data_IF_153665114090
#
_entry.id   IF_153665114090
#
_cell.length_a   1.000
_cell.length_b   1.000
_cell.length_c   1.000
_cell.angle_alpha   90.00
_cell.angle_beta   90.00
_cell.angle_gamma   90.00
#
_symmetry.space_group_name_H-M   'P 1'
#
loop_
_entity.id
_entity.type
_entity.pdbx_description
1 polymer ?
#
# COMPACT_ATOMS: atom_id res chain seq x y z
N UNK A 1 18.71 15.24 -13.91
CA UNK A 1 18.61 16.57 -13.55
C UNK A 1 16.41 16.66 -13.93
N UNK A 2 15.89 17.55 -12.76
CA UNK A 2 14.62 17.35 -12.60
C UNK A 2 13.88 18.03 -14.23
N UNK A 3 12.96 16.85 -14.35
CA UNK A 3 12.08 16.90 -15.12
C UNK A 3 10.71 18.39 -15.18
N UNK A 4 11.24 19.78 -15.10
CA UNK A 4 10.17 20.93 -15.12
C UNK A 4 9.41 20.74 -16.64
N UNK A 5 7.75 20.68 -16.96
CA UNK A 5 7.23 20.60 -17.92
C UNK A 5 6.67 22.04 -18.09
N UNK A 6 7.61 22.75 -19.11
CA UNK A 6 6.81 24.36 -19.28
C UNK A 6 6.07 23.45 -20.33
N UNK A 7 4.96 24.36 -20.07
CA UNK A 7 3.64 24.45 -21.20
C UNK A 7 3.63 25.49 -21.35
N UNK A 8 3.83 26.10 -22.68
CA UNK A 8 3.49 27.13 -23.42
C UNK A 8 2.14 27.19 -24.30
N UNK A 9 1.10 27.93 -23.77
CA UNK A 9 -0.08 27.60 -24.69
C UNK A 9 0.23 28.81 -26.09
N UNK A 10 -0.14 28.09 -27.50
CA UNK A 10 -0.26 29.12 -28.43
C UNK A 10 -1.89 28.98 -28.95
N UNK A 11 -2.78 29.69 -29.38
CA UNK A 11 -3.72 29.73 -29.89
C UNK A 11 -3.76 29.29 -30.97
N UNK A 12 -5.31 28.74 -31.04
CA UNK A 12 -5.56 28.16 -32.27
C UNK A 12 -6.57 29.08 -33.68
N UNK A 13 -6.20 28.52 -34.53
CA UNK A 13 -7.19 29.00 -35.98
C UNK A 13 -7.38 28.24 -36.95
N UNK A 14 -9.09 28.34 -37.05
CA UNK A 14 -9.46 28.03 -38.33
C UNK A 14 -10.04 26.38 -38.07
N UNK A 15 -11.54 26.38 -38.17
CA UNK A 15 -12.50 25.30 -38.54
C UNK A 15 -11.74 24.83 -39.89
N UNK A 16 -12.23 23.49 -40.11
CA UNK A 16 -12.24 22.64 -41.34
C UNK A 16 -13.17 21.73 -40.84
N UNK A 17 -14.36 21.71 -41.97
CA UNK A 17 -15.58 20.66 -41.66
C UNK A 17 -14.77 18.77 -41.61
N UNK A 18 -15.53 18.21 -40.78
CA UNK A 18 -15.56 16.80 -41.30
C UNK A 18 -16.76 16.06 -41.51
N UNK A 19 -16.78 16.07 -42.38
CA UNK A 19 -18.33 15.02 -43.00
C UNK A 19 -17.85 13.80 -42.71
N UNK A 20 -18.49 12.99 -41.66
CA UNK A 20 -18.75 11.26 -41.32
C UNK A 20 -19.76 10.48 -42.03
N UNK A 21 -18.97 9.80 -42.95
CA UNK A 21 -19.53 8.64 -43.61
C UNK A 21 -19.72 7.33 -42.86
N UNK A 22 -21.02 7.16 -42.44
CA UNK A 22 -21.95 5.75 -41.72
C UNK A 22 -21.51 4.61 -42.26
N UNK A 23 -20.78 3.46 -42.04
CA UNK A 23 -20.72 2.06 -42.42
C UNK A 23 -20.41 1.15 -41.04
N UNK A 24 -21.76 0.97 -41.34
CA UNK A 24 -22.12 -0.22 -39.48
C UNK A 24 -21.39 -1.14 -39.14
N UNK A 25 -21.01 -1.18 -37.37
CA UNK A 25 -21.81 -2.33 -36.98
C UNK A 25 -21.55 -2.22 -35.35
N UNK A 26 -23.01 -2.63 -35.16
CA UNK A 26 -23.85 -2.01 -33.86
C UNK A 26 -22.70 -2.09 -32.46
N UNK A 27 -23.19 -0.74 -31.71
CA UNK A 27 -23.12 -1.58 -29.94
C UNK A 27 -23.80 0.14 -29.86
N UNK A 28 -24.97 0.12 -29.63
CA UNK A 28 -25.82 0.63 -28.52
C UNK A 28 -25.75 0.94 -27.19
N UNK A 29 -25.94 1.95 -26.48
CA UNK A 29 -25.87 2.65 -25.58
C UNK A 29 -26.74 2.98 -25.12
N UNK A 30 -28.37 3.18 -24.74
CA UNK A 30 -29.14 3.69 -24.39
C UNK A 30 -29.77 4.14 -23.34
N UNK A 31 -29.05 5.88 -22.77
CA UNK A 31 -29.75 6.20 -22.26
C UNK A 31 -29.29 8.03 -21.80
N UNK A 32 -29.15 8.55 -22.94
CA UNK A 32 -29.25 10.18 -22.39
C UNK A 32 -31.20 10.05 -22.21
N UNK A 33 -31.16 10.68 -20.70
CA UNK A 33 -31.73 11.41 -20.17
C UNK A 33 -32.60 12.99 -21.09
N UNK A 34 -33.13 12.85 -21.63
CA UNK A 34 -33.68 14.11 -21.81
C UNK A 34 -34.46 15.03 -21.14
N UNK A 35 -33.74 16.04 -20.19
CA UNK A 35 -34.60 17.20 -19.40
C UNK A 35 -34.69 18.07 -20.38
N UNK A 36 -36.07 18.15 -20.13
CA UNK A 36 -36.84 19.24 -21.30
C UNK A 36 -36.31 20.64 -20.70
N UNK A 37 -36.02 21.11 -21.35
CA UNK A 37 -35.29 22.79 -21.43
C UNK A 37 -36.02 23.35 -22.17
N UNK A 38 -36.40 25.00 -22.45
CA UNK A 38 -36.77 25.56 -22.93
C UNK A 38 -36.73 26.08 -23.95
N UNK A 39 -36.86 26.40 -25.21
CA UNK A 39 -36.53 26.90 -26.83
C UNK A 39 -35.46 28.12 -26.17
N UNK A 40 -34.48 28.19 -26.93
CA UNK A 40 -33.78 29.33 -26.87
C UNK A 40 -31.85 29.29 -26.57
N UNK A 41 -31.98 28.59 -25.78
CA UNK A 41 -30.39 28.00 -24.71
C UNK A 41 -29.58 27.29 -25.83
N UNK A 42 -28.30 27.87 -26.53
CA UNK A 42 -27.39 27.28 -26.87
C UNK A 42 -27.18 26.00 -25.85
N UNK A 43 -26.48 24.68 -26.80
CA UNK A 43 -26.10 23.86 -25.57
C UNK A 43 -24.89 23.73 -25.58
N UNK A 44 -23.75 24.30 -24.90
CA UNK A 44 -22.36 23.92 -24.94
C UNK A 44 -22.35 22.41 -24.85
N UNK A 45 -22.39 21.59 -25.53
CA UNK A 45 -21.80 20.24 -25.35
C UNK A 45 -20.24 21.03 -25.11
N UNK A 46 -19.96 20.34 -23.82
CA UNK A 46 -18.51 20.04 -23.50
C UNK A 46 -18.14 18.59 -23.84
N UNK A 47 -17.57 18.43 -24.71
CA UNK A 47 -16.74 17.51 -25.60
C UNK A 47 -15.95 16.94 -24.33
N UNK A 48 -16.30 15.93 -23.21
CA UNK A 48 -15.71 15.46 -22.44
C UNK A 48 -13.86 14.90 -23.24
N UNK A 49 -12.91 14.70 -23.23
CA UNK A 49 -12.37 14.38 -24.09
C UNK A 49 -12.29 12.96 -24.05
N UNK A 50 -12.03 11.94 -24.60
CA UNK A 50 -11.70 10.76 -24.81
C UNK A 50 -10.52 10.46 -24.08
N UNK A 51 -10.34 9.94 -22.60
CA UNK A 51 -9.26 9.47 -21.82
C UNK A 51 -8.75 8.67 -22.71
N UNK A 52 -6.95 9.08 -23.26
CA UNK A 52 -6.28 8.56 -23.99
C UNK A 52 -5.90 6.58 -23.15
N UNK A 53 -6.33 6.03 -24.28
CA UNK A 53 -5.71 4.34 -23.83
C UNK A 53 -4.88 4.54 -22.65
N UNK A 54 -5.34 3.84 -21.51
CA UNK A 54 -4.90 2.58 -20.42
C UNK A 54 -4.32 1.36 -21.16
N UNK A 55 -3.43 1.23 -20.45
CA UNK A 55 -3.20 -0.44 -21.44
C UNK A 55 -3.94 -1.83 -20.77
N UNK A 56 -4.54 -2.43 -21.40
CA UNK A 56 -5.47 -3.51 -21.13
C UNK A 56 -4.67 -4.73 -19.78
N UNK A 57 -5.35 -5.37 -19.55
CA UNK A 57 -4.92 -6.25 -18.70
C UNK A 57 -4.15 -7.58 -19.60
N UNK A 58 -4.36 -7.50 -20.37
CA UNK A 58 -4.02 -8.40 -21.96
C UNK A 58 -2.72 -7.77 -21.86
N UNK A 59 -2.36 -6.91 -22.21
CA UNK A 59 -1.63 -5.87 -22.61
C UNK A 59 -0.15 -5.73 -21.50
N UNK A 60 -0.70 -5.92 -20.44
CA UNK A 60 0.14 -5.74 -19.27
C UNK A 60 0.90 -7.48 -18.98
N UNK A 61 -0.49 -8.27 -19.02
CA UNK A 61 -0.04 -9.60 -19.05
C UNK A 61 1.18 -10.12 -19.81
N UNK A 62 1.56 -9.24 -21.13
CA UNK A 62 2.54 -9.85 -21.86
C UNK A 62 4.12 -9.46 -21.17
N UNK A 63 3.83 -8.68 -20.21
CA UNK A 63 4.78 -8.16 -19.50
C UNK A 63 5.76 -9.32 -18.76
N UNK A 64 7.00 -9.58 -19.14
CA UNK A 64 7.74 -10.68 -18.54
C UNK A 64 9.45 -9.96 -18.00
N UNK A 65 9.76 -10.28 -16.93
CA UNK A 65 11.32 -10.21 -16.80
C UNK A 65 12.01 -11.51 -18.03
N UNK A 66 12.86 -10.69 -18.34
CA UNK A 66 13.87 -11.57 -18.95
C UNK A 66 15.51 -12.30 -18.86
N UNK A 67 15.62 -11.38 -18.03
CA UNK A 67 16.69 -11.66 -17.06
C UNK A 67 16.95 -10.84 -15.96
N UNK A 68 17.81 -11.06 -14.86
CA UNK A 68 18.52 -10.48 -13.72
C UNK A 68 19.78 -10.56 -13.15
N UNK A 69 20.40 -9.86 -13.17
CA UNK A 69 22.21 -9.72 -13.00
C UNK A 69 22.34 -8.56 -12.07
N UNK A 70 23.03 -9.65 -11.15
CA UNK A 70 23.72 -8.77 -9.91
C UNK A 70 24.76 -7.98 -10.29
N UNK A 71 24.53 -6.92 -9.83
CA UNK A 71 25.36 -5.68 -10.02
C UNK A 71 26.32 -5.63 -9.08
N UNK A 72 25.54 -5.51 -7.49
CA UNK A 72 26.61 -5.58 -6.07
C UNK A 72 25.63 -6.39 -5.10
N UNK A 73 26.62 -6.97 -4.30
CA UNK A 73 26.13 -7.87 -3.11
C UNK A 73 26.40 -7.66 -2.09
N UNK A 74 26.10 -7.54 -0.90
CA UNK A 74 26.76 -7.63 0.48
C UNK A 74 25.84 -8.71 1.49
N UNK A 75 26.55 -8.62 2.46
CA UNK A 75 25.70 -9.46 3.51
C UNK A 75 24.30 -9.85 3.85
N UNK A 76 23.43 -8.61 3.13
CA UNK A 76 22.04 -8.66 3.46
C UNK A 76 21.03 -7.78 1.94
N UNK A 77 21.73 -7.44 1.23
CA UNK A 77 21.23 -6.70 0.14
C UNK A 77 22.06 -6.73 -1.14
N UNK A 78 21.21 -7.36 -2.23
CA UNK A 78 21.75 -7.04 -3.21
C UNK A 78 21.05 -5.99 -4.64
N UNK A 79 22.02 -5.27 -5.20
CA UNK A 79 21.73 -4.58 -5.93
C UNK A 79 21.32 -5.11 -7.65
N UNK A 80 20.00 -5.37 -8.28
CA UNK A 80 19.80 -5.87 -9.27
C UNK A 80 19.51 -4.80 -10.26
N UNK A 81 20.09 -5.40 -11.75
CA UNK A 81 19.56 -4.85 -12.81
C UNK A 81 18.85 -6.18 -13.76
N UNK A 82 17.65 -5.45 -13.98
CA UNK A 82 16.17 -6.52 -14.42
C UNK A 82 16.09 -5.97 -15.97
N UNK A 83 16.26 -6.95 -17.10
CA UNK A 83 15.87 -6.79 -18.13
C UNK A 83 14.66 -7.19 -18.55
N UNK A 84 13.26 -6.38 -18.83
CA UNK A 84 12.13 -7.22 -18.55
C UNK A 84 11.72 -6.76 -20.49
N UNK A 85 10.28 -7.13 -20.51
CA UNK A 85 9.47 -6.66 -22.22
C UNK A 85 8.04 -5.97 -21.62
N UNK A 86 8.01 -4.69 -21.79
CA UNK A 86 7.09 -4.02 -21.90
C UNK A 86 5.54 -4.56 -23.01
N UNK A 87 5.10 -3.88 -22.36
CA UNK A 87 3.43 -4.51 -23.93
C UNK A 87 3.50 -4.55 -25.14
N UNK A 88 4.49 -3.54 -25.22
CA UNK A 88 4.82 -3.21 -26.75
C UNK A 88 5.78 -4.68 -27.18
N UNK A 89 6.68 -5.36 -26.07
CA UNK A 89 7.40 -6.63 -26.62
C UNK A 89 8.41 -5.80 -26.73
N UNK A 90 9.08 -4.26 -26.16
CA UNK A 90 10.27 -3.29 -26.36
C UNK A 90 11.18 -3.72 -25.11
N UNK A 91 12.14 -4.17 -25.11
CA UNK A 91 13.51 -4.49 -24.02
C UNK A 91 12.99 -3.09 -22.82
N UNK A 92 13.27 -3.08 -21.52
CA UNK A 92 13.51 -1.97 -20.92
C UNK A 92 14.55 -2.58 -19.91
N UNK A 93 14.99 -1.82 -19.33
CA UNK A 93 15.96 -2.30 -17.70
C UNK A 93 15.37 -1.25 -16.69
N UNK A 94 15.49 -2.12 -15.19
CA UNK A 94 14.80 -1.85 -14.08
C UNK A 94 15.92 -1.84 -13.24
N UNK A 95 16.29 -0.54 -12.48
CA UNK A 95 17.09 -1.18 -10.98
C UNK A 95 16.44 -1.53 -10.01
N UNK A 96 16.42 -2.25 -9.22
CA UNK A 96 15.79 -2.44 -7.99
C UNK A 96 16.95 -3.40 -6.88
N UNK A 97 16.35 -3.28 -5.64
CA UNK A 97 17.10 -3.89 -4.36
C UNK A 97 16.14 -5.40 -4.03
N UNK A 98 16.55 -6.07 -3.92
CA UNK A 98 16.44 -7.08 -3.43
C UNK A 98 17.15 -7.96 -1.70
N UNK A 99 16.61 -8.82 -0.50
CA UNK A 99 17.40 -9.02 0.19
C UNK A 99 18.02 -10.33 -0.33
N UNK A 100 19.19 -10.81 -0.33
CA UNK A 100 20.00 -11.82 0.25
C UNK A 100 19.81 -13.11 1.30
N UNK A 101 18.99 -12.59 2.47
CA UNK A 101 18.66 -13.82 2.67
C UNK A 101 17.19 -14.40 2.39
N UNK A 102 16.90 -13.52 1.53
CA UNK A 102 15.46 -14.39 0.66
C UNK A 102 15.56 -15.91 0.27
N UNK A 103 14.79 -16.75 1.03
CA UNK A 103 14.77 -18.36 0.50
C UNK A 103 14.39 -18.41 -0.90
N UNK A 104 13.24 -17.94 -1.68
CA UNK A 104 12.98 -18.17 -2.90
C UNK A 104 12.66 -17.05 -3.20
N UNK A 105 12.88 -16.58 -4.57
CA UNK A 105 12.01 -15.37 -5.37
C UNK A 105 10.73 -15.95 -5.67
N UNK A 106 9.72 -15.10 -5.13
CA UNK A 106 8.20 -14.95 -4.88
C UNK A 106 8.19 -15.67 -3.55
N UNK A 107 9.15 -16.24 -2.70
CA UNK A 107 8.47 -15.73 -1.24
C UNK A 107 8.27 -14.48 -0.48
N UNK A 108 7.52 -14.71 0.44
CA UNK A 108 7.26 -13.62 1.54
C UNK A 108 8.65 -13.67 2.47
N UNK A 109 9.25 -12.35 2.64
CA UNK A 109 9.80 -11.69 3.06
C UNK A 109 10.06 -11.71 4.60
N UNK A 110 8.71 -11.02 5.14
CA UNK A 110 8.35 -10.21 6.34
C UNK A 110 6.87 -10.54 6.93
N UNK A 111 6.82 -10.82 7.48
CA UNK A 111 5.68 -10.61 8.10
C UNK A 111 5.24 -9.43 9.32
N UNK A 112 4.16 -8.61 9.18
CA UNK A 112 3.53 -7.61 9.96
C UNK A 112 2.43 -7.76 11.11
N UNK A 113 2.62 -7.82 11.85
CA UNK A 113 0.92 -8.10 12.85
C UNK A 113 0.38 -6.83 13.19
N UNK A 114 -0.89 -6.84 13.03
CA UNK A 114 -1.77 -5.96 13.85
C UNK A 114 -2.08 -6.97 14.78
N UNK A 115 -1.67 -6.30 15.68
CA UNK A 115 -2.27 -7.05 17.08
C UNK A 115 -3.41 -6.35 17.37
N UNK A 116 -4.39 -7.08 17.49
CA UNK A 116 -6.08 -6.58 18.12
C UNK A 116 -6.12 -6.95 19.47
N UNK A 117 -5.75 -5.87 20.49
CA UNK A 117 -5.86 -6.34 22.33
C UNK A 117 -7.34 -6.13 22.30
N UNK A 118 -7.89 -6.94 23.10
CA UNK A 118 -9.46 -6.97 23.40
C UNK A 118 -9.19 -7.54 25.32
N UNK A 119 -9.78 -6.81 26.13
CA UNK A 119 -10.55 -7.06 27.18
C UNK A 119 -11.56 -6.76 27.56
N UNK A 120 -12.80 -7.41 28.48
CA UNK A 120 -13.73 -7.11 28.76
C UNK A 120 -14.18 -5.88 29.39
N UNK A 121 -15.30 -4.87 28.77
CA UNK A 121 -15.45 -3.62 28.78
C UNK A 121 -14.51 -2.50 28.70
N UNK A 122 -13.61 -3.18 27.70
CA UNK A 122 -12.59 -1.90 27.29
C UNK A 122 -12.62 -2.26 26.01
N UNK A 123 -12.03 -0.61 25.26
CA UNK A 123 -12.03 -0.27 24.37
C UNK A 123 -10.69 -1.24 23.64
N UNK A 124 -10.77 -1.44 22.24
CA UNK A 124 -9.79 -2.27 21.32
C UNK A 124 -8.50 -1.32 21.50
N UNK A 125 -7.69 -1.64 21.58
CA UNK A 125 -6.20 -1.05 21.14
C UNK A 125 -5.71 -1.90 20.03
N UNK A 126 -4.24 -1.45 19.84
CA UNK A 126 -3.57 -2.53 18.90
C UNK A 126 -1.75 -1.79 19.54
N UNK A 127 -0.97 -2.42 19.17
CA UNK A 127 0.75 -2.37 19.35
C UNK A 127 1.23 -1.39 18.33
N UNK A 128 2.13 -0.63 18.67
CA UNK A 128 2.54 0.49 17.76
C UNK A 128 4.32 0.05 18.27
N UNK A 129 5.52 -0.34 17.71
CA UNK A 129 6.73 -0.42 17.90
C UNK A 129 7.27 0.84 17.38
N UNK A 130 8.31 1.35 17.81
CA UNK A 130 9.61 2.90 17.60
C UNK A 130 10.62 2.29 17.82
N UNK A 131 11.34 2.37 16.03
CA UNK A 131 12.79 2.53 16.39
C UNK A 131 13.42 2.99 15.39
N UNK A 132 14.54 3.42 15.87
CA UNK A 132 16.06 3.95 14.91
C UNK A 132 15.90 3.01 13.68
N UNK A 133 15.63 3.31 12.38
CA UNK A 133 15.92 2.82 10.91
C UNK A 133 17.21 3.39 10.44
N UNK A 134 18.07 3.13 10.13
CA UNK A 134 19.13 3.37 9.49
C UNK A 134 18.98 4.34 8.34
N UNK A 135 18.28 3.77 7.22
CA UNK A 135 18.23 3.87 5.42
C UNK A 135 17.38 4.95 5.59
N UNK A 136 16.49 5.29 6.82
CA UNK A 136 15.56 6.96 6.92
C UNK A 136 16.46 7.96 7.62
N UNK A 137 17.27 7.47 8.66
CA UNK A 137 18.26 8.16 10.03
C UNK A 137 17.01 8.55 10.78
N UNK A 138 16.14 8.32 11.01
CA UNK A 138 14.95 8.58 11.47
C UNK A 138 14.18 7.27 12.55
N UNK A 139 13.68 7.66 13.76
CA UNK A 139 12.98 6.90 14.47
C UNK A 139 11.37 6.83 13.22
N UNK A 140 11.43 5.64 13.15
CA UNK A 140 10.45 4.96 12.81
C UNK A 140 9.11 4.79 13.26
N UNK A 141 7.81 4.53 12.89
CA UNK A 141 6.82 3.81 13.46
C UNK A 141 6.18 3.38 12.95
N UNK A 142 6.01 1.53 13.55
CA UNK A 142 5.62 0.60 12.63
C UNK A 142 4.69 -0.45 13.39
N UNK A 143 3.97 -1.27 12.68
CA UNK A 143 3.60 -2.74 13.90
C UNK A 143 4.77 -3.55 13.89
N UNK A 144 4.34 -4.04 15.18
CA UNK A 144 5.67 -5.33 15.44
C UNK A 144 5.56 -6.36 13.70
N UNK A 145 7.23 -6.67 13.23
CA UNK A 145 7.45 -7.16 12.06
C UNK A 145 8.71 -7.54 12.23
N UNK A 146 8.81 -8.37 11.21
CA UNK A 146 10.10 -9.72 11.15
C UNK A 146 9.96 -10.65 10.04
N UNK A 147 11.61 -10.73 10.04
CA UNK A 147 11.41 -11.85 8.63
C UNK A 147 11.03 -13.54 9.07
N UNK A 148 10.49 -13.85 8.07
CA UNK A 148 9.98 -15.37 7.84
C UNK A 148 11.12 -16.52 7.83
N UNK A 149 11.02 -17.54 8.63
CA UNK A 149 12.26 -17.91 8.85
C UNK A 149 12.15 -19.36 8.16
N UNK A 150 13.32 -19.80 7.58
CA UNK A 150 13.53 -20.95 6.51
C UNK A 150 12.38 -22.11 7.43
N UNK A 151 11.62 -22.48 6.70
CA UNK A 151 10.17 -23.49 6.95
C UNK A 151 9.34 -22.73 7.72
N UNK A 152 9.17 -21.80 8.11
CA UNK A 152 8.16 -21.13 8.90
C UNK A 152 6.77 -20.98 8.03
N UNK A 153 5.58 -21.21 8.98
CA UNK A 153 4.43 -20.47 8.48
C UNK A 153 4.61 -19.17 8.61
N UNK A 154 3.46 -18.02 7.98
CA UNK A 154 3.19 -17.02 8.27
C UNK A 154 2.65 -16.74 9.59
N UNK A 155 1.86 -17.37 9.72
CA UNK A 155 1.50 -17.67 10.81
C UNK A 155 2.10 -18.02 12.23
N UNK A 156 3.17 -18.41 11.77
CA UNK A 156 4.09 -19.09 13.36
C UNK A 156 4.91 -17.62 12.90
N UNK A 157 5.62 -17.24 12.22
CA UNK A 157 6.21 -15.97 12.26
C UNK A 157 5.36 -14.64 12.81
N UNK A 158 3.91 -14.34 12.53
CA UNK A 158 3.77 -13.26 13.02
C UNK A 158 3.55 -13.64 14.96
N UNK A 159 3.26 -14.68 15.01
CA UNK A 159 3.10 -14.89 16.61
C UNK A 159 4.37 -15.21 17.23
N UNK A 160 5.46 -15.63 16.34
CA UNK A 160 6.92 -15.16 17.27
C UNK A 160 7.03 -13.99 17.42
N UNK A 161 6.82 -13.14 15.86
CA UNK A 161 7.68 -11.72 16.07
C UNK A 161 6.66 -10.76 17.02
N UNK A 162 5.23 -11.39 17.15
CA UNK A 162 4.72 -10.37 18.52
C UNK A 162 5.22 -10.84 19.43
N UNK A 163 5.60 -12.07 20.16
CA UNK A 163 6.39 -11.99 21.30
C UNK A 163 7.24 -11.99 21.72
N UNK A 164 8.30 -11.50 20.68
CA UNK A 164 9.84 -11.16 20.93
C UNK A 164 9.86 -10.02 20.91
N UNK A 165 8.77 -8.85 20.19
CA UNK A 165 9.10 -7.59 20.25
C UNK A 165 8.34 -6.90 21.41
N UNK A 166 6.91 -7.45 21.23
CA UNK A 166 6.22 -7.38 22.59
C UNK A 166 5.71 -7.81 23.23
N UNK A 167 6.42 -9.06 23.68
CA UNK A 167 5.91 -10.18 25.39
C UNK A 167 4.04 -10.84 25.14
N UNK A 168 3.62 -10.44 23.92
CA UNK A 168 1.85 -11.07 24.12
C UNK A 168 2.07 -12.22 23.05
N UNK A 169 1.04 -12.85 23.46
CA UNK A 169 0.87 -13.82 23.35
C UNK A 169 -0.97 -14.35 22.58
N UNK A 170 -0.66 -14.37 20.95
CA UNK A 170 -2.12 -14.32 21.15
C UNK A 170 -2.65 -15.39 19.54
N UNK A 171 -3.82 -15.19 19.30
CA UNK A 171 -4.58 -16.40 18.03
C UNK A 171 -4.30 -15.57 16.99
N UNK A 172 -3.71 -16.22 15.67
CA UNK A 172 -4.28 -15.27 14.16
C UNK A 172 -5.28 -15.66 13.66
N UNK A 173 -6.28 -14.65 13.22
CA UNK A 173 -7.69 -14.75 13.05
C UNK A 173 -7.46 -14.04 11.25
N UNK A 174 -6.21 -13.70 11.00
CA UNK A 174 -6.15 -13.12 9.43
C UNK A 174 -4.87 -13.65 8.85
N UNK A 175 -3.90 -13.74 7.66
CA UNK A 175 -3.02 -13.72 7.35
C UNK A 175 -3.64 -13.23 5.63
N UNK A 176 -2.81 -12.34 5.55
CA UNK A 176 -2.93 -11.41 3.89
C UNK A 176 -2.42 -12.86 3.20
N UNK A 177 -2.84 -12.76 1.57
CA UNK A 177 -1.76 -13.03 0.59
C UNK A 177 -0.24 -12.14 0.86
N UNK A 178 0.55 -12.39 -0.12
CA UNK A 178 2.12 -11.47 -0.64
C UNK A 178 1.63 -10.25 -0.92
N UNK A 179 2.07 -9.17 -0.23
CA UNK A 179 1.87 -7.82 -0.86
C UNK A 179 3.22 -7.51 -0.93
N UNK A 180 3.83 -6.08 -1.42
CA UNK A 180 4.82 -5.37 -2.06
C UNK A 180 5.21 -4.27 -1.04
N UNK A 181 6.36 -4.00 -0.61
CA UNK A 181 6.79 -3.28 0.30
C UNK A 181 6.73 -1.82 -0.58
N UNK A 182 8.09 -1.76 -1.51
CA UNK A 182 7.97 -0.47 -2.30
C UNK A 182 7.85 -1.15 -4.12
N UNK A 183 7.44 -1.58 -4.54
CA UNK A 183 7.02 -2.13 -5.66
C UNK A 183 7.97 -1.76 -6.69
N UNK A 184 8.45 -0.32 -6.96
CA UNK A 184 8.77 0.62 -8.00
C UNK A 184 10.30 0.81 -7.48
N UNK A 185 10.80 -0.23 -6.39
CA UNK A 185 11.91 0.16 -5.75
C UNK A 185 12.62 -0.76 -5.49
N UNK A 186 12.32 -1.93 -4.63
CA UNK A 186 12.89 -3.36 -4.25
C UNK A 186 11.60 -4.07 -4.62
N UNK A 187 12.11 -5.47 -4.37
CA UNK A 187 11.42 -6.90 -4.77
C UNK A 187 11.00 -7.40 -3.32
N UNK A 188 11.21 -6.66 -2.53
CA UNK A 188 10.65 -7.34 -0.88
C UNK A 188 9.53 -7.25 -0.70
N UNK A 189 8.53 -7.94 -0.29
CA UNK A 189 7.46 -8.27 0.05
C UNK A 189 6.94 -8.91 1.74
N UNK A 190 5.81 -8.42 1.59
CA UNK A 190 5.34 -8.82 3.23
C UNK A 190 3.74 -9.12 3.13
N UNK A 191 3.89 -9.88 4.26
CA UNK A 191 2.30 -10.20 4.66
C UNK A 191 1.97 -9.57 5.80
N UNK A 192 0.87 -9.29 6.06
CA UNK A 192 -0.04 -8.60 7.08
C UNK A 192 -1.01 -9.65 7.73
N UNK A 193 -0.44 -9.96 8.79
CA UNK A 193 -1.36 -11.06 10.16
C UNK A 193 -2.41 -9.94 10.88
N UNK A 194 -2.97 -10.82 11.34
CA UNK A 194 -4.13 -9.89 12.02
C UNK A 194 -4.42 -10.70 13.42
N UNK A 195 -3.91 -10.44 14.65
CA UNK A 195 -3.70 -11.39 15.91
C UNK A 195 -4.67 -10.78 16.68
N UNK A 196 -5.67 -11.79 17.55
CA UNK A 196 -6.45 -11.06 18.97
C UNK A 196 -5.01 -11.65 20.02
N UNK A 197 -5.15 -10.44 20.85
CA UNK A 197 -4.78 -10.62 22.12
C UNK A 197 -5.99 -10.83 23.23
N UNK A 198 -6.02 -11.65 23.95
CA UNK A 198 -6.89 -11.59 24.97
C UNK A 198 -5.91 -11.24 25.92
N UNK A 199 -6.27 -9.57 26.16
CA UNK A 199 -5.84 -8.92 27.75
C UNK A 199 -5.63 -9.81 28.79
N UNK A 200 -7.37 -10.44 29.60
CA UNK A 200 -7.72 -10.55 30.62
C UNK A 200 -7.30 -11.94 30.76
N UNK A 201 -6.49 -13.15 29.67
CA UNK A 201 -5.66 -14.21 30.15
C UNK A 201 -4.21 -13.73 31.03
N UNK A 202 -3.86 -15.05 31.54
CA UNK A 202 -3.37 -14.62 32.69
C UNK A 202 -1.52 -14.88 32.42
N UNK A 203 -1.16 -15.02 30.82
CA UNK A 203 -0.12 -15.14 29.68
C UNK A 203 0.21 -13.56 29.31
N UNK A 204 -0.62 -13.03 29.46
CA UNK A 204 -0.46 -11.80 28.88
C UNK A 204 -0.75 -10.33 30.14
N UNK A 205 -0.55 -11.31 31.15
CA UNK A 205 -0.51 -10.30 32.66
C UNK A 205 1.23 -9.96 32.81
N UNK A 206 1.78 -8.59 32.54
CA UNK A 206 2.99 -7.75 32.55
C UNK A 206 3.66 -8.79 31.31
N UNK A 207 3.44 -8.33 30.06
CA UNK A 207 4.19 -8.56 28.88
C UNK A 207 5.18 -8.22 28.86
N UNK A 208 6.59 -9.26 28.42
CA UNK A 208 8.32 -9.07 28.24
C UNK A 208 8.73 -9.19 27.49
N UNK A 209 8.90 -8.23 26.75
CA UNK A 209 9.74 -8.24 25.27
C UNK A 209 10.86 -8.98 25.41
N UNK A 210 11.26 -9.85 24.57
CA UNK A 210 11.94 -10.75 24.00
C UNK A 210 13.38 -10.39 23.08
N UNK A 211 13.90 -9.17 22.65
CA UNK A 211 14.38 -8.34 21.59
C UNK A 211 15.72 -9.04 21.52
N UNK A 212 16.29 -9.34 20.24
CA UNK A 212 17.40 -9.53 19.72
C UNK A 212 18.84 -8.84 20.18
N UNK A 213 19.60 -8.76 20.01
CA UNK A 213 20.96 -8.26 20.13
C UNK A 213 20.94 -7.43 18.67
N UNK A 214 21.13 -5.54 18.99
CA UNK A 214 21.13 -4.55 18.05
C UNK A 214 19.40 -4.18 18.20
N UNK A 215 18.43 -4.87 18.49
CA UNK A 215 17.23 -4.36 18.35
C UNK A 215 16.42 -3.48 19.49
N UNK A 216 16.26 -2.43 19.31
CA UNK A 216 16.32 -1.10 20.22
C UNK A 216 14.71 -0.82 19.67
N UNK A 217 13.99 -1.21 20.71
CA UNK A 217 12.61 -1.26 20.14
C UNK A 217 12.02 -0.08 21.66
N UNK A 218 10.93 0.83 21.03
CA UNK A 218 9.74 1.21 22.03
C UNK A 218 8.59 0.63 21.98
N UNK A 219 7.83 0.09 22.54
CA UNK A 219 6.49 -0.72 22.39
C UNK A 219 5.34 0.60 23.01
N UNK A 220 4.58 0.84 22.49
CA UNK A 220 3.39 1.39 23.46
C UNK A 220 1.68 1.07 22.19
N UNK A 221 1.20 1.05 23.36
CA UNK A 221 -0.15 0.67 23.07
C UNK A 221 -0.91 2.07 22.61
N UNK A 222 -1.84 1.57 21.60
CA UNK A 222 -2.68 2.98 20.80
C UNK A 222 -4.45 2.21 21.22
N UNK A 223 -5.15 3.64 21.22
CA UNK A 223 -6.75 2.58 20.91
C UNK A 223 -6.91 2.62 19.30
N UNK A 224 -7.58 1.63 18.99
CA UNK A 224 -7.78 1.50 17.44
C UNK A 224 -8.63 3.05 17.25
N UNK A 225 -9.62 3.65 17.74
CA UNK A 225 -10.26 4.37 17.07
C UNK A 225 -9.33 6.06 17.47
N UNK A 226 -8.53 5.93 18.29
CA UNK A 226 -7.52 7.07 17.77
C UNK A 226 -6.40 6.98 16.96
N UNK A 227 -5.97 5.86 16.69
CA UNK A 227 -4.43 5.58 15.49
C UNK A 227 -4.17 6.68 14.69
N UNK A 228 -5.28 6.79 13.66
CA UNK A 228 -4.75 7.71 12.70
C UNK A 228 -4.39 9.14 13.59
N UNK A 229 -5.05 9.74 14.45
CA UNK A 229 -4.53 11.27 14.52
C UNK A 229 -3.15 11.04 15.48
N UNK A 230 -3.12 9.48 16.33
CA UNK A 230 -1.48 9.41 17.05
C UNK A 230 -0.80 9.47 16.01
N UNK A 231 -0.91 9.02 14.77
CA UNK A 231 0.32 8.61 13.55
C UNK A 231 0.37 9.66 13.50
N UNK A 232 -0.60 11.39 13.31
CA UNK A 232 -0.19 12.01 12.53
C UNK A 232 0.56 12.81 14.12
N UNK A 233 0.15 13.02 15.26
CA UNK A 233 0.91 13.42 16.10
C UNK A 233 2.29 13.23 16.24
N UNK A 234 2.48 12.16 16.21
CA UNK A 234 4.40 11.02 16.44
C UNK A 234 4.80 11.43 14.84
N UNK A 235 4.09 12.02 13.90
CA UNK A 235 4.64 12.23 12.68
C UNK A 235 4.86 13.83 12.74
N UNK A 236 4.25 14.70 13.43
CA UNK A 236 4.52 16.31 13.73
C UNK A 236 5.77 16.60 14.81
N UNK A 237 5.82 15.34 15.56
CA UNK A 237 6.84 15.22 16.70
C UNK A 237 8.58 14.85 15.99
N UNK A 238 8.49 14.40 14.54
CA UNK A 238 9.79 14.32 13.50
C UNK A 238 10.19 12.92 13.52
N UNK A 239 8.52 11.98 14.06
CA UNK A 239 8.80 10.30 13.50
C UNK A 239 8.49 10.20 12.58
N UNK A 240 9.23 9.26 11.67
CA UNK A 240 8.58 8.63 9.72
C UNK A 240 7.52 7.78 10.43
N UNK A 241 6.43 7.57 10.31
CA UNK A 241 5.29 6.45 10.16
C UNK A 241 5.00 5.90 8.87
N UNK A 242 5.67 4.60 9.12
CA UNK A 242 5.63 3.57 7.67
C UNK A 242 4.29 3.70 6.83
N UNK A 243 4.35 3.75 5.64
CA UNK A 243 2.97 4.23 4.76
C UNK A 243 2.17 2.84 4.71
N UNK A 244 2.31 1.75 4.88
CA UNK A 244 1.37 0.92 5.48
C UNK A 244 0.50 0.58 6.43
N UNK A 245 1.44 1.09 7.83
CA UNK A 245 0.74 1.48 8.87
C UNK A 245 -0.53 2.58 8.79
N UNK A 246 0.30 3.86 8.28
CA UNK A 246 -0.78 4.97 8.05
C UNK A 246 -1.69 4.95 7.01
N UNK A 247 -1.80 3.84 6.04
CA UNK A 247 -2.69 3.47 5.26
C UNK A 247 -3.92 2.53 5.88
N UNK A 248 -3.55 1.89 6.36
CA UNK A 248 -4.34 1.21 7.71
C UNK A 248 -4.91 1.91 8.32
N UNK A 249 -4.84 2.86 9.13
CA UNK A 249 -4.64 3.88 10.17
C UNK A 249 -6.00 5.00 9.75
N UNK A 250 -5.84 5.02 8.41
CA UNK A 250 -6.74 5.81 7.34
C UNK A 250 -8.01 5.23 7.04
N UNK A 251 -7.67 3.90 6.68
CA UNK A 251 -8.69 2.80 6.56
C UNK A 251 -10.04 2.96 7.29
N UNK A 252 -9.23 2.22 8.92
CA UNK A 252 -10.06 2.35 9.86
C UNK A 252 -10.62 3.49 10.08
N UNK A 253 -10.40 4.70 9.91
CA UNK A 253 -10.57 6.27 10.20
C UNK A 253 -12.01 6.66 9.36
N UNK A 254 -11.23 5.78 7.75
CA UNK A 254 -12.98 5.96 7.04
C UNK A 254 -13.98 4.87 7.21
N UNK A 255 -13.62 3.81 7.68
CA UNK A 255 -14.96 3.13 7.94
C UNK A 255 -15.39 3.29 9.23
N UNK A 256 -14.77 3.91 10.09
CA UNK A 256 -15.70 4.53 11.55
C UNK A 256 -16.51 5.94 10.92
N UNK A 257 -16.52 6.85 10.05
CA UNK A 257 -17.05 7.78 9.47
C UNK A 257 -17.68 7.79 8.06
N UNK A 258 -17.65 6.50 7.86
CA UNK A 258 -18.86 6.34 6.83
C UNK A 258 -20.18 6.63 6.85
N UNK A 259 -20.61 6.73 7.85
CA UNK A 259 -22.12 6.56 8.21
C UNK A 259 -22.26 7.98 8.13
N UNK A 260 -21.87 8.92 7.89
CA UNK A 260 -21.94 10.46 7.30
C UNK A 260 -22.52 10.65 5.95
N UNK A 261 -23.92 10.60 5.56
CA UNK A 261 -24.55 10.75 4.07
C UNK A 261 -23.98 11.82 3.51
N UNK A 262 -22.95 11.37 2.31
CA UNK A 262 -22.53 13.07 1.35
C UNK A 262 -23.75 14.01 1.15
N UNK A 263 -23.25 15.27 2.08
CA UNK A 263 -24.60 16.14 2.28
C UNK A 263 -24.50 16.24 0.57
N UNK A 264 -26.29 16.87 0.22
CA UNK A 264 -26.65 16.72 -1.22
C UNK A 264 -26.22 17.90 -1.34
N UNK A 265 -25.32 17.73 -2.91
CA UNK A 265 -24.57 19.44 -3.22
C UNK A 265 -25.79 19.21 -4.54
N UNK A 266 -26.97 20.27 -3.80
CA UNK A 266 -28.07 20.45 -4.36
C UNK A 266 -28.46 21.69 -3.50
N UNK A 267 -27.95 22.81 -3.89
CA UNK A 267 -28.52 24.03 -3.73
C UNK A 267 -27.52 25.10 -4.83
#
# INVERSE_FOLDING_TARGET
MRKIIDVAFRSPASVADVSFAVSGRGLEWPSARVLSGLPGQRRLFRIIPKMRAFSTMDELGRCRVETVETVAKTRWLQLESIAYRDPQGKLRNWDAVSRTTRTARGAVDAVAVFAKLCSVGREQETILVRQYRPPVDRVTVELPAGLVDPGESLEQAALRELREETGFVGTVLHVSPMTCASPGMCGETISLAIVEVDLDAEVNRGPIPRLEDGEHIFMERVPIRNLLRHLDDLSAEGCLVFTGLHGLALGLHLGQNSDSPIPNRGD
#
